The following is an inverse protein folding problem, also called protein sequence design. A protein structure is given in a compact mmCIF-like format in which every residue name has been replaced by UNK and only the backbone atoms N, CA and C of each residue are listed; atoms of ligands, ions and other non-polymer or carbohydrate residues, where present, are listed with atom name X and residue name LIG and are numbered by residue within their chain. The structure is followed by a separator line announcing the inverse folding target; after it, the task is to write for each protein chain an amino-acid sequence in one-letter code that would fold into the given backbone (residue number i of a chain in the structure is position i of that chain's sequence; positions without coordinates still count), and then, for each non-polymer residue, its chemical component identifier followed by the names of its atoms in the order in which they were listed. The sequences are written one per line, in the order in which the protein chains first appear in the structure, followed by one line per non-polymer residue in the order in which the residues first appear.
data_IF_971808508087
#
_entry.id   IF_971808508087
#
_cell.length_a   1.000
_cell.length_b   1.000
_cell.length_c   1.000
_cell.angle_alpha   90.00
_cell.angle_beta   90.00
_cell.angle_gamma   90.00
#
_symmetry.space_group_name_H-M   'P 1'
#
loop_
_entity.id
_entity.type
_entity.pdbx_description
1 polymer ?
#
# COMPACT_ATOMS: atom_id res chain seq x y z
N UNK A 1 -30.90 -12.23 -16.57
CA UNK A 1 -30.72 -11.48 -15.12
C UNK A 1 -28.89 -11.87 -15.06
N UNK A 2 -28.57 -11.91 -14.53
CA UNK A 2 -26.87 -11.81 -13.88
C UNK A 2 -27.45 -12.38 -12.48
N UNK A 3 -26.85 -13.68 -12.61
CA UNK A 3 -26.86 -14.73 -11.36
C UNK A 3 -26.10 -13.73 -10.51
N UNK A 4 -26.51 -13.40 -9.33
CA UNK A 4 -25.54 -13.13 -7.77
C UNK A 4 -25.29 -14.85 -7.57
N UNK A 5 -24.02 -15.27 -8.16
CA UNK A 5 -23.09 -16.39 -7.41
C UNK A 5 -22.26 -15.54 -6.47
N UNK A 6 -22.07 -16.24 -5.54
CA UNK A 6 -21.01 -15.62 -4.11
C UNK A 6 -19.71 -15.35 -4.87
N UNK A 7 -19.07 -14.37 -5.29
CA UNK A 7 -17.83 -14.51 -5.51
C UNK A 7 -16.97 -15.85 -4.83
N UNK A 8 -16.40 -16.73 -5.18
CA UNK A 8 -15.50 -17.78 -4.67
C UNK A 8 -14.30 -17.30 -4.78
N UNK A 9 -14.26 -16.09 -3.63
CA UNK A 9 -12.95 -15.27 -2.96
C UNK A 9 -11.88 -16.31 -1.86
N UNK A 10 -10.82 -16.76 -3.29
CA UNK A 10 -10.00 -17.92 -2.50
C UNK A 10 -8.87 -16.83 -1.79
N UNK A 11 -8.91 -15.64 -1.58
CA UNK A 11 -7.69 -15.18 -0.67
C UNK A 11 -8.34 -13.36 -0.56
N UNK A 12 -8.37 -13.24 0.42
CA UNK A 12 -8.28 -11.66 1.28
C UNK A 12 -7.16 -11.24 2.27
N UNK A 13 -6.71 -10.57 2.46
CA UNK A 13 -5.52 -9.56 3.30
C UNK A 13 -5.72 -8.46 3.07
N UNK A 14 -4.98 -8.04 4.15
CA UNK A 14 -4.18 -6.26 4.24
C UNK A 14 -2.86 -7.03 4.33
N UNK A 15 -1.97 -5.82 3.80
CA UNK A 15 -0.48 -6.20 3.74
C UNK A 15 -0.44 -4.27 3.53
N UNK A 16 0.80 -4.42 4.62
CA UNK A 16 1.84 -3.38 4.78
C UNK A 16 2.78 -3.37 3.76
N UNK A 17 3.48 -2.19 3.34
CA UNK A 17 4.98 -1.57 2.75
C UNK A 17 5.65 -0.59 2.97
N UNK A 18 6.92 -0.63 3.71
CA UNK A 18 7.09 0.75 4.11
C UNK A 18 7.80 1.10 3.15
N UNK A 19 8.43 2.37 2.92
CA UNK A 19 9.05 3.06 2.38
C UNK A 19 9.49 3.97 2.92
N UNK A 20 11.54 3.85 2.76
CA UNK A 20 12.15 5.17 3.47
C UNK A 20 11.57 6.07 2.69
N UNK A 21 11.76 7.40 3.42
CA UNK A 21 11.83 8.66 3.30
C UNK A 21 12.74 9.42 2.96
N UNK A 22 14.17 9.14 2.59
CA UNK A 22 15.24 9.68 2.61
C UNK A 22 14.81 11.64 1.94
N UNK A 23 16.03 12.20 2.69
CA UNK A 23 16.43 13.46 2.29
C UNK A 23 16.99 13.72 0.87
N UNK A 24 15.95 13.93 -0.08
CA UNK A 24 16.67 14.39 -1.12
C UNK A 24 17.62 15.65 -1.14
N UNK A 25 18.98 15.36 -1.20
CA UNK A 25 19.42 16.44 -0.93
C UNK A 25 20.18 16.53 -2.66
N UNK A 26 18.86 17.54 -2.95
CA UNK A 26 19.02 18.22 -4.13
C UNK A 26 20.52 19.42 -4.72
N UNK A 27 21.71 19.14 -4.66
CA UNK A 27 22.50 19.59 -5.53
C UNK A 27 22.48 19.58 -7.07
N UNK A 28 21.80 20.71 -7.45
CA UNK A 28 22.04 20.54 -8.36
C UNK A 28 22.02 22.61 -8.94
N UNK A 29 23.75 23.36 -8.98
CA UNK A 29 23.99 24.61 -9.28
C UNK A 29 23.39 24.62 -11.20
N UNK A 30 22.59 25.53 -11.32
CA UNK A 30 22.34 26.06 -12.70
C UNK A 30 23.22 27.34 -12.78
N UNK A 31 24.24 27.35 -13.33
CA UNK A 31 24.92 28.14 -14.39
C UNK A 31 24.00 28.72 -15.61
N UNK A 32 23.83 30.45 -15.09
CA UNK A 32 23.97 31.08 -16.06
C UNK A 32 24.48 31.07 -17.67
N UNK A 33 23.79 30.79 -18.55
CA UNK A 33 24.34 30.57 -20.30
C UNK A 33 22.55 31.74 -20.80
N UNK A 34 23.60 33.25 -21.77
CA UNK A 34 23.48 34.02 -22.25
C UNK A 34 23.42 33.23 -23.92
N UNK A 35 22.17 34.21 -24.48
CA UNK A 35 21.85 34.60 -25.79
C UNK A 35 22.04 33.19 -26.63
N UNK A 36 21.49 34.18 -28.06
CA UNK A 36 21.35 33.15 -29.25
C UNK A 36 19.91 32.75 -29.20
N UNK A 37 18.73 33.23 -30.07
CA UNK A 37 19.25 34.24 -30.98
C UNK A 37 17.79 34.16 -31.97
N UNK A 38 16.72 35.13 -31.93
CA UNK A 38 16.08 35.16 -33.18
C UNK A 38 15.92 34.52 -34.04
N UNK A 39 15.08 33.31 -34.16
CA UNK A 39 14.09 33.01 -35.84
C UNK A 39 13.51 31.49 -35.39
N UNK A 40 12.56 31.87 -35.30
CA UNK A 40 11.15 30.48 -35.45
C UNK A 40 9.97 30.95 -34.58
N UNK A 41 9.71 32.30 -35.36
CA UNK A 41 8.53 32.16 -35.51
C UNK A 41 7.85 31.78 -36.61
N UNK A 42 6.44 31.16 -37.21
CA UNK A 42 5.97 30.01 -38.59
C UNK A 42 6.16 29.01 -38.21
N UNK A 43 5.91 28.07 -36.84
CA UNK A 43 5.61 26.77 -36.82
C UNK A 43 5.07 26.49 -35.88
N UNK A 44 3.82 27.44 -35.46
CA UNK A 44 2.40 27.49 -34.26
C UNK A 44 1.48 27.16 -34.59
N UNK A 45 0.85 27.41 -36.16
CA UNK A 45 -0.43 27.09 -36.78
C UNK A 45 -0.71 26.33 -37.74
N UNK A 46 -0.66 25.27 -37.47
CA UNK A 46 -1.00 23.99 -38.10
C UNK A 46 -1.13 22.39 -37.55
N UNK A 47 -0.55 22.95 -35.93
CA UNK A 47 -0.93 21.38 -35.04
C UNK A 47 -2.26 21.03 -34.31
N UNK A 48 -3.45 21.94 -34.29
CA UNK A 48 -4.60 22.25 -33.59
C UNK A 48 -5.83 21.21 -33.30
N UNK A 49 -5.89 20.35 -34.76
CA UNK A 49 -7.20 19.68 -35.10
C UNK A 49 -6.60 18.19 -35.48
N UNK A 50 -6.26 17.42 -34.09
CA UNK A 50 -6.32 16.40 -33.71
C UNK A 50 -6.48 16.09 -32.10
N UNK A 51 -7.67 16.81 -31.62
CA UNK A 51 -8.06 16.88 -30.20
C UNK A 51 -9.25 16.34 -30.32
N UNK A 52 -9.21 14.88 -30.41
CA UNK A 52 -11.06 13.70 -30.22
C UNK A 52 -10.32 12.69 -30.82
N UNK A 53 -10.50 11.60 -30.07
CA UNK A 53 -10.98 11.45 -28.34
C UNK A 53 -9.88 10.87 -27.63
N UNK A 54 -9.55 11.39 -26.77
CA UNK A 54 -9.04 10.50 -25.61
C UNK A 54 -9.93 9.66 -24.69
N UNK A 55 -10.58 8.43 -25.37
CA UNK A 55 -11.19 7.46 -24.35
C UNK A 55 -10.66 7.02 -23.54
N UNK A 56 -10.67 7.78 -22.34
CA UNK A 56 -9.81 7.73 -21.32
C UNK A 56 -10.63 6.26 -20.56
N UNK A 57 -9.92 5.16 -21.20
CA UNK A 57 -9.92 3.63 -20.46
C UNK A 57 -9.93 4.35 -19.14
N UNK A 58 -10.61 4.06 -18.18
CA UNK A 58 -10.77 4.12 -16.85
C UNK A 58 -9.93 2.91 -16.46
N UNK A 59 -8.64 2.78 -15.90
CA UNK A 59 -7.90 1.28 -16.45
C UNK A 59 -9.07 0.86 -15.09
N UNK A 60 -9.20 -0.62 -15.61
CA UNK A 60 -9.81 -1.56 -14.88
C UNK A 60 -8.73 -2.09 -14.29
N UNK A 61 -8.87 -2.29 -13.16
CA UNK A 61 -7.85 -2.90 -12.05
C UNK A 61 -7.95 -4.28 -12.99
N UNK A 62 -6.69 -4.19 -13.09
CA UNK A 62 -6.14 -5.91 -13.91
C UNK A 62 -6.10 -6.73 -12.79
N UNK A 63 -7.05 -7.68 -12.34
CA UNK A 63 -6.77 -8.89 -11.41
C UNK A 63 -5.32 -9.27 -11.25
N UNK A 64 -4.56 -8.89 -10.03
CA UNK A 64 -3.15 -8.87 -9.77
C UNK A 64 -2.30 -8.03 -10.15
N UNK A 65 -3.06 -6.99 -10.81
CA UNK A 65 -2.45 -6.00 -11.09
C UNK A 65 -1.56 -5.13 -9.60
N UNK A 66 -0.83 -4.07 -10.65
CA UNK A 66 -0.56 -2.24 -9.42
C UNK A 66 -1.46 -2.41 -8.60
N UNK A 67 -1.37 -2.15 -7.53
CA UNK A 67 -2.37 -2.21 -6.75
C UNK A 67 -2.89 -0.35 -6.76
N UNK A 68 -4.24 0.07 -6.54
CA UNK A 68 -4.70 1.43 -7.29
C UNK A 68 -5.34 1.90 -5.62
N UNK A 69 -5.29 3.13 -6.12
CA UNK A 69 -6.09 4.07 -4.59
C UNK A 69 -7.78 3.67 -4.77
N UNK A 70 -8.15 2.80 -3.20
CA UNK A 70 -9.23 2.46 -3.16
C UNK A 70 -10.26 3.12 -3.29
N UNK A 71 -10.05 4.39 -3.75
CA UNK A 71 -10.95 5.65 -4.35
C UNK A 71 -11.46 5.43 -5.85
N UNK A 72 -10.71 4.81 -6.59
CA UNK A 72 -10.75 4.28 -7.66
C UNK A 72 -11.54 3.32 -8.25
N UNK A 73 -12.08 2.91 -6.73
CA UNK A 73 -12.43 1.09 -7.12
C UNK A 73 -13.62 0.95 -7.82
N UNK A 74 -14.10 0.21 -8.77
CA UNK A 74 -14.95 0.17 -9.45
C UNK A 74 -15.55 -1.36 -9.26
N UNK A 75 -14.82 -2.39 -8.62
CA UNK A 75 -15.18 -3.67 -7.89
C UNK A 75 -14.43 -4.46 -7.22
N UNK A 76 -15.11 -5.16 -6.60
CA UNK A 76 -14.32 -6.11 -5.52
C UNK A 76 -12.91 -6.94 -5.70
N UNK A 77 -12.50 -7.51 -6.65
CA UNK A 77 -11.73 -8.38 -6.91
C UNK A 77 -10.46 -7.42 -7.16
N UNK A 78 -9.17 -6.91 -7.08
CA UNK A 78 -8.27 -6.26 -6.77
C UNK A 78 -7.12 -6.07 -5.61
N UNK A 79 -6.31 -5.18 -6.06
CA UNK A 79 -5.54 -4.78 -4.93
C UNK A 79 -5.81 -2.76 -4.71
N UNK A 80 -6.05 -3.05 -3.49
CA UNK A 80 -6.47 -1.50 -2.99
C UNK A 80 -5.41 -0.63 -2.06
N UNK A 81 -5.42 0.24 -2.37
CA UNK A 81 -4.65 1.37 -1.46
C UNK A 81 -5.41 1.81 -0.32
N UNK A 82 -5.62 1.60 0.84
CA UNK A 82 -6.65 2.31 1.63
C UNK A 82 -6.03 3.47 2.02
N UNK A 83 -4.52 3.74 2.27
CA UNK A 83 -3.62 4.51 3.18
C UNK A 83 -2.24 4.41 2.71
N UNK A 84 -1.51 5.84 2.83
CA UNK A 84 -0.21 6.25 2.40
C UNK A 84 0.31 6.80 3.13
N UNK A 85 0.88 6.89 4.65
CA UNK A 85 0.90 7.73 5.79
C UNK A 85 1.88 7.93 6.00
N UNK A 86 2.78 9.25 6.57
CA UNK A 86 3.99 8.95 7.46
C UNK A 86 3.73 8.10 8.78
N UNK A 87 4.59 7.57 8.66
CA UNK A 87 4.92 6.65 9.93
C UNK A 87 5.67 7.18 11.14
N UNK A 88 7.00 8.46 10.20
CA UNK A 88 7.82 9.12 11.17
C UNK A 88 9.00 8.47 11.65
N UNK A 89 9.92 8.97 12.58
CA UNK A 89 11.01 8.18 12.67
C UNK A 89 10.85 7.28 13.58
N UNK A 90 11.09 6.08 13.35
CA UNK A 90 11.90 4.53 13.86
C UNK A 90 12.76 4.62 14.82
N UNK A 91 12.97 4.62 16.28
CA UNK A 91 14.18 4.90 17.10
C UNK A 91 14.74 3.15 17.09
N UNK A 92 14.18 2.14 16.71
CA UNK A 92 14.26 1.07 17.46
C UNK A 92 14.12 -0.13 16.19
N UNK A 93 15.04 -1.05 16.10
CA UNK A 93 15.10 -2.16 14.69
C UNK A 93 15.48 -3.36 15.18
N UNK A 94 14.56 -4.41 14.97
CA UNK A 94 13.02 -4.17 14.16
C UNK A 94 12.40 -3.62 15.02
N UNK A 95 11.28 -3.74 14.06
CA UNK A 95 10.13 -3.19 14.61
C UNK A 95 8.82 -4.10 14.13
N UNK A 96 7.52 -3.83 14.73
CA UNK A 96 6.69 -4.83 14.64
C UNK A 96 5.44 -4.31 14.24
N UNK A 97 4.44 -4.81 13.47
CA UNK A 97 3.64 -4.36 13.28
C UNK A 97 2.32 -5.16 13.58
N UNK A 98 1.38 -3.64 14.34
CA UNK A 98 0.32 -4.26 14.91
C UNK A 98 -0.81 -3.95 14.18
N UNK A 99 -1.96 -5.00 14.71
CA UNK A 99 -3.69 -5.03 13.96
C UNK A 99 -4.29 -5.20 15.27
N UNK A 100 -4.95 -4.15 15.29
CA UNK A 100 -6.18 -3.99 16.33
C UNK A 100 -6.93 -3.43 15.90
N UNK A 101 -7.94 -4.57 16.14
CA UNK A 101 -9.72 -4.04 15.94
C UNK A 101 -10.31 -3.73 16.60
N UNK A 102 -11.38 -2.47 16.59
CA UNK A 102 -12.13 -1.62 17.26
C UNK A 102 -13.76 -1.36 16.24
N UNK A 103 -14.48 -1.60 17.54
CA UNK A 103 -16.12 -1.80 16.80
C UNK A 103 -15.90 -0.10 16.15
N UNK A 104 -15.44 0.77 16.31
CA UNK A 104 -15.85 2.34 15.81
C UNK A 104 -14.72 2.84 15.15
N UNK A 105 -14.41 3.62 14.10
CA UNK A 105 -13.34 4.36 14.11
C UNK A 105 -12.91 5.84 15.04
N UNK A 106 -13.80 5.93 15.51
CA UNK A 106 -13.77 7.10 16.37
C UNK A 106 -12.69 6.26 18.24
N UNK A 107 -13.13 5.41 18.09
CA UNK A 107 -12.69 4.73 19.32
C UNK A 107 -11.06 4.43 18.76
N UNK A 108 -11.10 3.68 17.65
CA UNK A 108 -9.81 3.43 17.08
C UNK A 108 -8.73 4.85 16.99
N UNK A 109 -9.60 6.11 16.81
CA UNK A 109 -8.85 7.21 16.08
C UNK A 109 -8.55 7.99 17.86
N UNK A 110 -9.09 7.45 19.01
CA UNK A 110 -8.61 7.82 20.25
C UNK A 110 -6.82 7.18 20.62
N UNK A 111 -7.19 5.94 20.08
CA UNK A 111 -6.09 5.13 20.65
C UNK A 111 -4.98 5.18 19.58
N UNK A 112 -5.00 5.99 17.98
CA UNK A 112 -3.86 5.89 17.10
C UNK A 112 -2.29 5.97 17.21
N UNK A 113 -2.16 6.67 18.67
CA UNK A 113 -1.02 7.62 18.92
C UNK A 113 0.02 7.49 17.45
N UNK A 114 1.29 7.89 17.68
CA UNK A 114 1.84 8.58 16.42
C UNK A 114 2.20 8.35 15.16
N UNK A 115 2.59 6.51 15.78
CA UNK A 115 2.85 5.58 14.37
C UNK A 115 1.98 4.86 13.78
N UNK A 116 0.60 4.80 14.60
CA UNK A 116 -0.53 4.28 13.77
C UNK A 116 -0.86 4.78 12.88
N UNK A 117 -1.95 4.30 11.74
CA UNK A 117 -3.30 4.40 11.18
C UNK A 117 -4.13 3.98 11.49
N UNK A 118 -5.54 4.39 11.12
CA UNK A 118 -6.84 4.00 10.84
C UNK A 118 -7.43 3.63 9.91
N UNK A 119 -7.22 2.43 9.58
CA UNK A 119 -7.96 1.83 8.02
C UNK A 119 -9.61 1.17 8.27
N UNK A 120 -10.48 0.93 7.25
CA UNK A 120 -11.50 0.07 7.18
C UNK A 120 -11.11 -0.73 6.16
N UNK A 121 -11.16 -1.83 6.48
CA UNK A 121 -10.81 -2.98 5.37
C UNK A 121 -11.42 -4.27 5.65
N UNK A 122 -12.09 -5.15 4.51
CA UNK A 122 -12.48 -6.17 4.75
C UNK A 122 -13.84 -6.50 6.01
N UNK A 123 -14.61 -5.17 6.40
CA UNK A 123 -15.64 -5.29 7.07
C UNK A 123 -15.07 -5.14 9.08
N UNK A 124 -13.93 -4.31 9.15
CA UNK A 124 -13.33 -4.07 9.93
C UNK A 124 -12.55 -3.20 9.87
N UNK A 125 -13.32 -2.10 11.56
CA UNK A 125 -12.01 -1.42 11.85
C UNK A 125 -10.75 -1.38 12.15
N UNK A 126 -9.72 -1.28 11.64
CA UNK A 126 -8.42 -1.81 12.47
C UNK A 126 -7.41 -0.37 12.80
N UNK A 127 -6.97 -0.28 13.49
CA UNK A 127 -5.98 0.26 14.16
C UNK A 127 -5.02 -0.36 13.72
N UNK A 128 -3.58 0.46 12.41
CA UNK A 128 -2.66 -0.26 12.09
C UNK A 128 -1.25 0.66 12.86
N UNK A 129 -0.63 -0.01 13.77
CA UNK A 129 0.59 0.20 14.25
C UNK A 129 1.95 -0.10 13.95
N UNK A 130 2.56 0.21 13.72
CA UNK A 130 4.36 -0.07 13.22
C UNK A 130 5.27 0.22 14.54
N UNK A 131 5.40 -0.40 15.60
CA UNK A 131 6.00 -0.21 16.75
C UNK A 131 6.75 -0.90 17.44
N UNK A 132 7.22 -1.20 19.17
CA UNK A 132 8.60 -2.65 19.20
C UNK A 132 7.60 -3.57 19.68
N UNK A 133 8.23 -4.89 19.96
CA UNK A 133 7.21 -5.91 19.95
C UNK A 133 6.43 -6.18 20.62
N UNK A 134 6.45 -5.32 21.68
CA UNK A 134 5.87 -6.00 22.82
C UNK A 134 4.19 -4.36 23.01
N UNK A 135 4.20 -3.60 22.26
CA UNK A 135 3.91 -2.54 22.08
C UNK A 135 1.86 -3.00 21.99
N UNK A 136 1.30 -2.20 22.75
CA UNK A 136 -0.10 -2.29 22.65
C UNK A 136 -0.70 -1.28 23.09
N UNK A 137 -1.74 -0.89 22.55
CA UNK A 137 -2.93 0.07 22.94
C UNK A 137 -3.74 0.08 24.10
N UNK A 138 -4.17 1.17 24.22
CA UNK A 138 -5.24 0.73 25.67
C UNK A 138 -6.18 0.49 25.78
N UNK A 139 -6.99 0.15 24.17
CA UNK A 139 -8.35 -0.28 23.83
C UNK A 139 -7.83 -0.97 22.93
N UNK A 140 -9.00 -1.99 22.55
CA UNK A 140 -8.59 -2.60 21.02
C UNK A 140 -8.89 -4.11 21.16
N UNK A 141 -9.46 -5.09 20.37
CA UNK A 141 -8.77 -6.46 20.31
C UNK A 141 -7.51 -6.58 19.54
N UNK A 142 -6.78 -7.51 19.81
CA UNK A 142 -5.63 -7.84 18.95
C UNK A 142 -5.63 -8.67 18.03
N UNK A 143 -5.45 -8.43 17.18
CA UNK A 143 -5.78 -9.32 15.86
C UNK A 143 -4.67 -10.01 15.35
N UNK A 144 -3.56 -8.97 15.10
CA UNK A 144 -1.90 -10.05 15.00
C UNK A 144 -1.23 -9.12 15.38
N UNK A 145 0.16 -9.60 15.19
CA UNK A 145 1.56 -8.57 15.69
C UNK A 145 2.59 -9.48 14.84
N UNK A 146 3.19 -8.77 13.52
CA UNK A 146 3.74 -9.13 12.83
C UNK A 146 5.01 -8.44 12.82
N UNK A 147 6.22 -9.78 12.41
CA UNK A 147 7.72 -8.78 12.26
C UNK A 147 8.75 -10.39 12.61
N UNK A 148 9.62 -9.86 13.00
CA UNK A 148 9.98 -8.49 12.56
C UNK A 148 10.21 -7.92 11.39
N UNK A 149 10.21 -6.78 11.17
CA UNK A 149 10.19 -5.68 10.03
C UNK A 149 12.09 -5.19 10.29
N UNK A 150 12.32 -5.68 9.53
CA UNK A 150 13.84 -4.92 8.79
C UNK A 150 13.80 -4.01 8.75
N UNK A 151 14.12 -2.21 9.93
CA UNK A 151 14.37 -1.02 9.47
C UNK A 151 15.58 -0.56 9.95
N UNK A 152 16.02 0.58 9.50
CA UNK A 152 17.28 1.56 10.08
C UNK A 152 16.65 2.29 11.49
N UNK A 153 17.20 2.28 12.40
CA UNK A 153 17.09 2.60 13.05
C UNK A 153 17.78 4.69 13.35
N UNK A 154 16.72 4.88 13.67
CA UNK A 154 17.07 6.85 13.55
C UNK A 154 16.29 7.37 12.18
N UNK A 155 16.05 6.57 11.40
CA UNK A 155 15.23 6.51 9.80
C UNK A 155 13.75 6.92 9.86
N UNK A 156 13.21 7.68 8.31
CA UNK A 156 12.11 8.25 8.65
C UNK A 156 11.14 7.16 7.87
N UNK A 157 10.02 6.75 7.72
CA UNK A 157 9.08 5.86 6.94
C UNK A 157 8.15 6.49 6.77
N UNK A 158 7.43 5.85 5.60
CA UNK A 158 5.76 5.94 5.45
C UNK A 158 5.37 4.51 5.04
N UNK A 159 3.81 4.13 5.64
CA UNK A 159 3.46 3.26 5.18
C UNK A 159 2.74 3.06 4.29
N UNK A 160 2.37 1.98 2.87
CA UNK A 160 1.09 2.05 2.40
C UNK A 160 0.40 0.40 2.71
N UNK A 161 -0.61 0.83 3.37
CA UNK A 161 -1.38 -0.31 3.88
C UNK A 161 -2.60 -0.21 2.22
N UNK A 162 -2.76 -1.84 1.73
CA UNK A 162 -3.46 -2.49 1.09
C UNK A 162 -4.64 -3.53 1.06
N UNK A 163 -5.70 -3.21 0.30
CA UNK A 163 -5.96 -4.71 1.08
C UNK A 163 -5.89 -5.80 -0.64
N UNK A 164 -6.21 -6.60 -0.36
CA UNK A 164 -5.73 -7.49 -1.73
C UNK A 164 -6.94 -8.71 -1.64
N UNK A 165 -7.92 -8.62 -2.56
CA UNK A 165 -9.40 -9.73 -3.23
C UNK A 165 -8.66 -10.36 -4.17
N UNK A 166 -8.19 -11.12 -3.92
CA UNK A 166 -8.04 -12.39 -5.48
C UNK A 166 -8.34 -13.79 -5.11
N UNK A 167 -9.39 -14.08 -6.74
CA UNK A 167 -9.38 -15.55 -6.69
C UNK A 167 -8.50 -16.45 -6.85
N UNK A 168 -9.39 -18.02 -6.50
CA UNK A 168 -8.08 -18.89 -6.61
C UNK A 168 -7.30 -18.72 -7.90
N UNK A 169 -5.99 -19.20 -7.47
CA UNK A 169 -4.90 -18.74 -8.54
C UNK A 169 -4.13 -17.91 -9.20
N UNK A 170 -4.95 -16.44 -9.00
CA UNK A 170 -4.62 -15.05 -9.40
C UNK A 170 -3.41 -15.10 -8.61
N UNK A 171 -2.62 -14.45 -9.54
CA UNK A 171 -1.02 -14.19 -9.07
C UNK A 171 -0.95 -12.57 -9.35
N UNK A 172 -0.35 -11.74 -8.91
CA UNK A 172 0.67 -10.25 -8.86
C UNK A 172 2.01 -10.74 -9.65
N UNK A 173 2.19 -9.46 -10.53
CA UNK A 173 3.48 -9.90 -11.20
C UNK A 173 4.84 -9.45 -10.14
N UNK A 174 6.01 -10.43 -10.00
CA UNK A 174 6.84 -10.03 -9.40
C UNK A 174 7.44 -8.58 -9.08
N UNK A 175 7.98 -7.85 -8.51
CA UNK A 175 8.38 -6.94 -8.29
C UNK A 175 8.97 -6.47 -7.05
N UNK A 176 9.61 -5.45 -6.80
CA UNK A 176 10.22 -5.18 -5.47
C UNK A 176 10.39 -3.74 -5.28
N UNK A 177 10.15 -3.10 -3.82
CA UNK A 177 9.72 -1.70 -3.69
C UNK A 177 11.27 -1.84 -2.74
N UNK A 178 11.28 0.06 -1.97
CA UNK A 178 12.43 -0.17 -1.21
C UNK A 178 11.89 -0.29 0.54
N UNK A 179 11.73 -1.37 1.39
CA UNK A 179 11.53 -1.32 2.71
C UNK A 179 10.90 -2.75 2.93
N UNK A 180 10.70 -3.16 3.82
CA UNK A 180 10.10 -4.10 4.13
C UNK A 180 8.64 -4.22 4.08
N UNK A 181 7.86 -5.45 3.54
CA UNK A 181 6.58 -5.53 3.29
C UNK A 181 6.15 -7.23 4.32
N UNK A 182 4.77 -6.72 4.47
CA UNK A 182 4.21 -7.92 5.43
C UNK A 182 2.76 -8.09 4.61
N UNK A 183 2.16 -8.90 5.76
CA UNK A 183 0.92 -9.57 4.73
C UNK A 183 -0.12 -9.98 6.27
N UNK A 184 -0.82 -9.40 6.28
CA UNK A 184 -2.04 -10.84 6.90
C UNK A 184 -3.43 -11.08 6.52
N UNK A 185 -3.13 -12.50 6.32
CA UNK A 185 -4.59 -12.99 5.51
C UNK A 185 -5.49 -13.58 6.19
N UNK A 186 -6.60 -12.72 5.76
CA UNK A 186 -8.05 -12.91 7.06
C UNK A 186 -8.78 -14.10 6.28
N UNK A 187 -8.85 -14.41 4.90
CA UNK A 187 -9.21 -15.21 4.47
C UNK A 187 -8.40 -16.27 3.52
N UNK A 188 -8.09 -17.56 3.24
CA UNK A 188 -8.12 -18.37 2.51
C UNK A 188 -6.43 -18.44 2.51
N UNK A 189 -5.88 -18.63 1.60
CA UNK A 189 -4.69 -18.82 1.37
C UNK A 189 -3.73 -17.74 1.07
N UNK A 190 -2.41 -17.03 1.16
CA UNK A 190 -1.85 -16.60 0.10
C UNK A 190 -0.23 -17.20 0.12
N UNK A 191 0.42 -17.22 -0.75
CA UNK A 191 1.53 -17.64 -1.15
C UNK A 191 2.21 -16.10 -1.46
N UNK A 192 3.31 -16.03 -1.10
CA UNK A 192 4.45 -14.89 -1.53
C UNK A 192 6.07 -15.77 -1.46
N UNK A 193 6.34 -15.73 -2.97
CA UNK A 193 7.73 -16.18 -3.59
C UNK A 193 8.75 -14.87 -2.97
N UNK A 194 9.58 -15.25 -2.45
CA UNK A 194 10.78 -14.03 -2.63
C UNK A 194 12.03 -14.57 -3.62
N UNK A 195 12.65 -13.33 -3.83
CA UNK A 195 14.03 -13.84 -4.78
C UNK A 195 14.91 -14.83 -4.69
N UNK A 196 15.08 -15.43 -3.78
CA UNK A 196 16.04 -16.34 -3.01
C UNK A 196 15.34 -17.46 -2.79
N UNK A 197 14.11 -17.52 -3.87
CA UNK A 197 13.27 -19.01 -3.74
C UNK A 197 12.86 -19.38 -2.05
N UNK A 198 12.93 -18.69 -1.30
CA UNK A 198 11.89 -18.90 -0.15
C UNK A 198 10.91 -18.78 -0.61
N UNK A 199 10.01 -19.58 0.41
CA UNK A 199 8.03 -19.57 -0.14
C UNK A 199 7.25 -19.31 1.42
N UNK A 200 6.96 -18.28 1.38
CA UNK A 200 5.97 -18.05 2.64
C UNK A 200 4.47 -18.03 2.66
N UNK A 201 3.89 -18.55 3.41
CA UNK A 201 2.49 -19.15 3.49
C UNK A 201 1.49 -18.57 4.13
N UNK A 202 0.97 -17.86 4.17
CA UNK A 202 -0.18 -17.37 5.03
C UNK A 202 -1.34 -17.65 5.14
N UNK A 203 -2.49 -18.19 5.69
CA UNK A 203 -3.60 -18.82 6.74
C UNK A 203 -4.20 -18.18 7.00
N UNK A 204 -5.72 -17.83 6.78
CA UNK A 204 -6.84 -17.08 7.99
C UNK A 204 -6.96 -18.51 9.24
N UNK A 205 -6.68 -17.60 9.86
CA UNK A 205 -6.55 -17.99 11.41
C UNK A 205 -4.85 -19.05 11.63
N UNK A 206 -4.32 -18.94 11.05
CA UNK A 206 -2.89 -19.24 10.87
C UNK A 206 -1.81 -18.30 12.00
N UNK A 207 -1.14 -19.38 12.46
CA UNK A 207 -0.08 -18.41 12.94
C UNK A 207 0.89 -17.19 12.27
N UNK A 208 1.07 -16.17 12.92
CA UNK A 208 1.99 -15.36 11.84
C UNK A 208 3.28 -15.43 11.51
#
# INVERSE_FOLDING_TARGET
MPTNRPLDLGHLSVALRMHYVGVTISALRVGTMLKHGRLMCMFFLGLLLLAGEQLSAQGAATPGGVCKPASERTQEVGCWILADDPVGQLKKSPVFWHLDAYSTRAEAQANKGPHGTVIESLGKVLLMTIEDERWRPAHGNRIAEIGPLPVVAGEKYSAQYMEAIFTPGMTAPAHIHSGPEAWYTLAGETCLETSDNRVQIGRADGPP
#
